data_IF_309241359038
#
_entry.id   IF_309241359038
#
_cell.length_a   1.000
_cell.length_b   1.000
_cell.length_c   1.000
_cell.angle_alpha   90.00
_cell.angle_beta   90.00
_cell.angle_gamma   90.00
#
_symmetry.space_group_name_H-M   'P 1'
#
loop_
_entity.id
_entity.type
_entity.pdbx_description
1 polymer ?
#
# COMPACT_ATOMS: atom_id res chain seq x y z
N UNK A 1 35.45 19.44 31.15
CA UNK A 1 34.67 20.18 30.40
C UNK A 1 33.60 19.71 29.24
N UNK A 2 32.37 19.56 30.06
CA UNK A 2 31.33 18.61 29.10
C UNK A 2 30.28 20.59 28.52
N UNK A 3 31.00 20.33 27.09
CA UNK A 3 30.23 21.24 26.34
C UNK A 3 28.60 20.76 26.37
N UNK A 4 27.75 20.95 27.10
CA UNK A 4 26.30 21.14 26.83
C UNK A 4 26.09 21.55 26.19
N UNK A 5 25.28 21.49 24.65
CA UNK A 5 24.43 22.03 23.81
C UNK A 5 23.38 22.02 24.03
N UNK A 6 22.72 23.83 24.52
CA UNK A 6 21.58 24.03 24.90
C UNK A 6 20.81 24.04 23.74
N UNK A 7 20.03 22.90 23.01
CA UNK A 7 18.73 23.29 22.26
C UNK A 7 18.10 23.74 22.93
N UNK A 8 17.04 24.80 22.45
CA UNK A 8 16.05 25.49 23.31
C UNK A 8 14.93 24.04 22.98
N UNK A 9 14.15 24.60 24.54
CA UNK A 9 13.09 23.75 24.13
C UNK A 9 11.85 24.11 23.87
N UNK A 10 11.61 23.67 22.12
CA UNK A 10 9.98 24.01 21.23
C UNK A 10 8.83 23.48 22.64
N UNK A 11 8.11 24.21 22.83
CA UNK A 11 6.70 23.49 23.55
C UNK A 11 6.51 22.12 23.16
N UNK A 12 6.28 22.08 21.69
CA UNK A 12 5.68 20.87 20.75
C UNK A 12 6.64 19.63 21.71
N UNK A 13 7.78 19.65 22.15
CA UNK A 13 8.33 18.22 22.47
C UNK A 13 7.90 17.62 23.93
N UNK A 14 7.58 18.70 24.69
CA UNK A 14 6.40 18.06 25.74
C UNK A 14 5.20 17.31 25.14
N UNK A 15 4.66 18.06 24.47
CA UNK A 15 3.38 17.29 23.96
C UNK A 15 3.41 16.39 23.38
N UNK A 16 4.09 15.71 22.64
CA UNK A 16 4.65 14.96 21.48
C UNK A 16 4.87 13.65 22.73
N UNK A 17 6.32 13.74 23.18
CA UNK A 17 6.40 13.26 24.34
C UNK A 17 5.25 12.47 25.79
N UNK A 18 3.94 13.39 26.09
CA UNK A 18 3.00 13.22 26.09
C UNK A 18 1.98 11.84 25.83
N UNK A 19 1.49 12.47 24.40
CA UNK A 19 0.88 11.12 23.48
C UNK A 19 1.56 10.30 23.12
N UNK A 20 2.91 10.25 22.75
CA UNK A 20 3.06 9.43 21.96
C UNK A 20 4.30 8.48 23.23
N UNK A 21 4.57 9.13 24.38
CA UNK A 21 5.23 7.90 25.66
C UNK A 21 6.50 7.76 24.83
N UNK A 22 7.22 8.99 24.38
CA UNK A 22 8.38 8.38 23.68
C UNK A 22 9.40 8.39 24.92
N UNK A 23 9.99 8.63 26.02
CA UNK A 23 10.31 8.31 27.50
C UNK A 23 10.52 6.67 27.29
N UNK A 24 9.27 6.27 27.62
CA UNK A 24 8.72 4.61 27.62
C UNK A 24 9.37 3.76 26.44
N UNK A 25 9.13 4.42 25.28
CA UNK A 25 9.67 3.56 24.34
C UNK A 25 11.32 3.86 24.25
N UNK A 26 12.33 4.29 24.95
CA UNK A 26 13.82 5.12 24.78
C UNK A 26 13.66 5.42 23.53
N UNK A 27 13.11 7.06 22.70
CA UNK A 27 13.01 6.58 21.52
C UNK A 27 13.44 8.56 21.51
N UNK A 28 13.39 9.54 20.71
CA UNK A 28 13.43 10.73 20.43
C UNK A 28 12.95 11.23 19.44
N UNK A 29 12.23 12.12 19.32
CA UNK A 29 11.47 12.85 18.00
C UNK A 29 12.24 13.01 16.91
N UNK A 30 13.65 13.07 16.97
CA UNK A 30 13.95 13.17 15.81
C UNK A 30 14.45 11.96 15.19
N UNK A 31 14.57 11.11 16.29
CA UNK A 31 14.11 9.67 15.31
C UNK A 31 13.55 8.52 14.54
N UNK A 32 11.60 9.36 15.57
CA UNK A 32 10.75 8.69 14.84
C UNK A 32 10.41 9.38 13.96
N UNK A 33 10.94 10.93 13.32
CA UNK A 33 10.63 11.56 12.29
C UNK A 33 11.61 10.89 11.07
N UNK A 34 12.79 10.17 11.13
CA UNK A 34 13.71 10.22 10.48
C UNK A 34 13.41 8.63 10.04
N UNK A 35 12.62 7.91 10.87
CA UNK A 35 12.16 6.33 11.26
C UNK A 35 10.89 6.53 9.87
N UNK A 36 10.01 7.69 10.51
CA UNK A 36 8.64 7.88 9.50
C UNK A 36 8.63 8.10 8.28
N UNK A 37 9.89 9.00 7.78
CA UNK A 37 10.63 9.22 6.30
C UNK A 37 10.55 8.26 5.91
N UNK A 38 12.15 7.42 6.28
CA UNK A 38 12.05 5.73 5.65
C UNK A 38 11.18 5.09 5.59
N UNK A 39 9.87 5.00 6.62
CA UNK A 39 8.95 3.77 6.28
C UNK A 39 7.99 4.71 4.82
N UNK A 40 8.26 6.21 5.04
CA UNK A 40 7.36 6.86 3.83
C UNK A 40 8.06 6.42 2.25
N UNK A 41 9.39 6.17 2.19
CA UNK A 41 10.25 6.46 1.34
C UNK A 41 10.43 4.73 0.61
N UNK A 42 10.21 3.63 1.94
CA UNK A 42 9.96 2.60 1.35
C UNK A 42 8.83 2.11 0.71
N UNK A 43 7.47 3.24 0.94
CA UNK A 43 5.87 2.77 0.59
C UNK A 43 5.64 3.54 -0.30
N UNK A 44 5.99 4.98 -0.83
CA UNK A 44 5.63 5.99 -1.16
C UNK A 44 5.19 5.40 -3.07
N UNK A 45 5.87 4.13 -3.58
CA UNK A 45 5.43 3.52 -4.91
C UNK A 45 4.24 3.37 -5.14
N UNK A 46 3.03 3.12 -3.79
CA UNK A 46 1.80 2.95 -4.24
C UNK A 46 0.71 3.97 -4.28
N UNK A 47 1.88 5.49 -4.47
CA UNK A 47 1.07 6.31 -5.05
C UNK A 47 1.14 6.53 -6.92
N UNK A 48 2.39 5.97 -7.35
CA UNK A 48 2.02 5.28 -9.17
C UNK A 48 1.27 3.80 -8.99
N UNK A 49 1.66 2.49 -8.10
CA UNK A 49 1.16 1.32 -8.38
C UNK A 49 -0.38 1.22 -8.60
N UNK A 50 -0.73 1.58 -7.30
CA UNK A 50 -2.39 1.93 -7.01
C UNK A 50 -3.16 2.26 -8.58
N UNK A 51 -3.16 3.95 -8.40
CA UNK A 51 -3.54 4.50 -9.55
C UNK A 51 -3.65 3.70 -10.64
N UNK A 52 -2.76 3.19 -11.41
CA UNK A 52 -2.11 2.41 -12.32
C UNK A 52 -2.85 0.91 -12.95
N UNK A 53 -2.85 0.49 -11.49
CA UNK A 53 -4.03 -0.56 -11.21
C UNK A 53 -5.05 -0.36 -11.55
N UNK A 54 -5.59 0.51 -10.85
CA UNK A 54 -6.93 0.83 -10.67
C UNK A 54 -7.81 1.70 -11.87
N UNK A 55 -7.43 1.94 -12.87
CA UNK A 55 -7.04 2.57 -13.83
C UNK A 55 -7.64 1.45 -14.85
N UNK A 56 -7.26 0.51 -15.18
CA UNK A 56 -7.53 -0.89 -15.87
C UNK A 56 -9.11 -1.28 -15.43
N UNK A 57 -9.24 -1.01 -14.11
CA UNK A 57 -10.66 -1.03 -14.40
C UNK A 57 -11.71 0.42 -14.55
N UNK A 58 -11.30 1.33 -15.04
CA UNK A 58 -12.09 2.24 -15.69
C UNK A 58 -11.97 3.62 -14.63
N UNK A 59 -11.44 3.69 -13.45
CA UNK A 59 -11.05 4.54 -12.51
C UNK A 59 -10.46 5.42 -12.99
N UNK A 60 -10.72 6.88 -13.32
CA UNK A 60 -9.67 7.99 -13.41
C UNK A 60 -8.67 8.48 -12.36
N UNK A 61 -7.45 8.10 -13.25
CA UNK A 61 -6.07 7.59 -12.38
C UNK A 61 -6.00 8.70 -11.35
N UNK A 62 -6.07 10.31 -11.87
CA UNK A 62 -5.32 11.76 -11.59
C UNK A 62 -5.91 11.38 -10.23
N UNK A 63 -7.50 11.55 -10.41
CA UNK A 63 -8.18 11.03 -8.94
C UNK A 63 -8.03 10.16 -7.78
N UNK A 64 -7.98 8.74 -8.44
CA UNK A 64 -7.07 7.78 -7.60
C UNK A 64 -5.88 7.99 -7.19
N UNK A 65 -4.67 8.93 -7.59
CA UNK A 65 -3.94 9.27 -6.54
C UNK A 65 -4.01 10.04 -5.27
N UNK A 66 -4.68 11.36 -5.76
CA UNK A 66 -5.45 12.13 -4.26
C UNK A 66 -6.05 11.39 -3.50
N UNK A 67 -6.92 10.17 -3.79
CA UNK A 67 -7.17 8.97 -2.43
C UNK A 67 -6.45 8.35 -2.21
N UNK A 68 -5.63 7.65 -2.96
CA UNK A 68 -4.73 6.89 -2.19
C UNK A 68 -3.75 7.50 -1.13
N UNK A 69 -3.56 8.90 -1.36
CA UNK A 69 -2.94 9.59 -0.40
C UNK A 69 -3.45 10.04 0.70
N UNK A 70 -4.98 10.72 0.28
CA UNK A 70 -5.74 11.10 1.73
C UNK A 70 -5.84 9.82 2.58
N UNK A 71 -6.50 8.51 2.29
CA UNK A 71 -6.88 7.53 2.74
C UNK A 71 -5.46 6.52 3.35
N UNK A 72 -4.51 6.87 2.94
CA UNK A 72 -3.03 6.15 3.06
C UNK A 72 -2.94 7.16 3.94
N UNK A 73 -2.72 8.54 4.28
CA UNK A 73 -2.73 9.54 5.82
C UNK A 73 -3.50 8.80 6.71
N UNK A 74 -4.92 9.17 6.16
CA UNK A 74 -5.88 8.90 7.31
C UNK A 74 -5.81 7.63 7.96
N UNK A 75 -5.68 6.65 7.48
CA UNK A 75 -5.66 5.20 8.01
C UNK A 75 -4.43 5.20 8.75
N UNK A 76 -2.81 5.97 8.27
CA UNK A 76 -2.01 5.95 8.92
C UNK A 76 -2.23 6.74 10.25
N UNK A 77 -2.91 7.56 10.43
CA UNK A 77 -3.21 8.25 11.51
C UNK A 77 -4.30 7.96 12.71
N UNK A 78 -4.69 7.04 11.75
CA UNK A 78 -6.23 6.47 12.85
C UNK A 78 -5.22 5.39 13.94
N UNK A 79 -4.27 4.08 13.07
CA UNK A 79 -3.83 3.28 13.72
C UNK A 79 -2.71 4.29 14.57
N UNK A 80 -1.72 5.37 14.07
CA UNK A 80 -0.99 6.03 15.15
C UNK A 80 -1.98 6.01 16.40
N UNK A 81 -2.88 7.26 16.26
CA UNK A 81 -3.77 7.39 17.61
C UNK A 81 -4.23 6.54 18.38
N UNK A 82 -4.66 4.92 17.95
CA UNK A 82 -5.35 4.09 18.46
C UNK A 82 -4.67 3.10 19.15
N UNK A 83 -3.30 2.71 18.92
CA UNK A 83 -2.48 2.22 19.27
C UNK A 83 -1.02 2.48 19.98
N UNK A 84 -1.01 3.81 18.94
CA UNK A 84 0.45 4.28 19.19
C UNK A 84 1.74 3.34 18.60
N UNK A 85 1.63 2.46 17.42
CA UNK A 85 1.90 1.42 16.90
C UNK A 85 2.98 2.30 15.53
N UNK A 86 4.80 2.32 14.81
CA UNK A 86 4.98 2.60 14.33
C UNK A 86 4.58 2.23 12.56
N UNK A 87 3.34 1.52 12.62
CA UNK A 87 2.59 1.08 11.39
C UNK A 87 1.80 2.51 10.71
N UNK A 88 2.25 1.81 9.05
CA UNK A 88 1.66 3.07 8.13
C UNK A 88 0.33 1.76 7.15
N UNK A 89 -0.24 2.50 7.12
CA UNK A 89 -1.38 1.85 6.40
C UNK A 89 -1.91 2.56 5.06
N UNK A 90 -1.72 1.66 4.03
CA UNK A 90 -2.14 2.16 2.56
C UNK A 90 -2.97 0.86 1.68
N UNK A 91 -3.47 1.53 0.69
CA UNK A 91 -4.23 0.02 -0.45
C UNK A 91 -3.41 -1.08 -0.71
N UNK A 92 -4.17 -2.08 -0.64
CA UNK A 92 -2.90 -3.41 -0.19
C UNK A 92 -3.05 -3.91 -1.86
N UNK A 93 -2.22 -4.31 -2.11
CA UNK A 93 -1.66 -4.39 -3.44
C UNK A 93 -2.01 -5.69 -3.79
N UNK A 94 -2.24 -6.67 -3.03
CA UNK A 94 -2.85 -8.15 -3.64
C UNK A 94 -4.78 -7.78 -4.10
N UNK A 95 -5.05 -7.18 -3.08
CA UNK A 95 -6.39 -6.81 -2.90
C UNK A 95 -6.72 -5.85 -4.22
N UNK A 96 -6.10 -4.71 -4.34
CA UNK A 96 -6.03 -3.76 -5.42
C UNK A 96 -6.20 -4.83 -6.84
N UNK A 97 -5.32 -5.80 -6.91
CA UNK A 97 -5.12 -6.43 -8.48
C UNK A 97 -6.96 -7.37 -8.07
N UNK A 98 -6.62 -8.14 -6.99
CA UNK A 98 -8.04 -9.17 -7.17
C UNK A 98 -9.20 -7.85 -7.75
N UNK A 99 -9.55 -6.97 -6.65
CA UNK A 99 -10.47 -5.81 -7.13
C UNK A 99 -10.16 -5.66 -8.97
N UNK A 100 -9.20 -5.60 -9.48
CA UNK A 100 -9.61 -4.60 -10.68
C UNK A 100 -9.44 -6.03 -11.73
N UNK A 101 -8.72 -7.19 -11.69
CA UNK A 101 -8.36 -8.21 -12.66
C UNK A 101 -9.20 -9.13 -12.40
N UNK A 102 -9.21 -9.59 -11.14
CA UNK A 102 -10.78 -10.16 -10.70
C UNK A 102 -12.28 -10.25 -11.03
N UNK A 103 -12.18 -8.95 -10.02
CA UNK A 103 -13.52 -8.94 -9.93
C UNK A 103 -14.33 -7.69 -11.03
N UNK A 104 -13.37 -6.88 -11.10
CA UNK A 104 -13.81 -5.69 -12.30
C UNK A 104 -13.96 -6.32 -13.50
N UNK A 105 -13.00 -6.60 -14.15
CA UNK A 105 -12.44 -7.21 -15.66
C UNK A 105 -12.60 -8.86 -15.60
N UNK A 106 -12.83 -9.47 -14.50
CA UNK A 106 -12.99 -11.33 -14.52
C UNK A 106 -14.61 -11.46 -14.66
N UNK A 107 -15.15 -10.65 -14.07
CA UNK A 107 -16.27 -10.57 -13.27
C UNK A 107 -17.58 -9.92 -14.17
N UNK A 108 -16.59 -9.04 -14.41
CA UNK A 108 -18.03 -8.14 -15.48
C UNK A 108 -18.29 -6.84 -13.82
N UNK A 109 -17.95 -6.69 -13.49
CA UNK A 109 -18.57 -6.03 -11.96
C UNK A 109 -18.12 -4.44 -11.73
N UNK A 110 -19.01 -3.34 -12.52
CA UNK A 110 -18.65 -1.85 -12.57
C UNK A 110 -18.17 -1.58 -11.17
N UNK A 111 -16.58 -0.98 -10.82
CA UNK A 111 -15.97 -0.57 -10.10
C UNK A 111 -16.63 0.10 -9.08
N UNK A 112 -17.92 0.62 -8.81
CA UNK A 112 -18.90 1.47 -8.41
C UNK A 112 -19.52 0.09 -7.39
N UNK A 113 -19.56 -0.64 -7.66
CA UNK A 113 -20.33 -1.79 -7.22
C UNK A 113 -19.21 -2.75 -6.51
N UNK A 114 -17.81 -2.78 -6.99
CA UNK A 114 -17.01 -3.32 -6.23
C UNK A 114 -16.34 -2.49 -5.44
N UNK A 115 -16.60 -1.84 -5.23
CA UNK A 115 -16.40 -0.42 -3.77
C UNK A 115 -17.51 -1.06 -2.81
N UNK A 116 -18.18 -0.92 -3.24
CA UNK A 116 -19.59 -1.74 -2.39
C UNK A 116 -19.52 -2.82 -1.96
N UNK A 117 -18.85 -4.03 -2.73
CA UNK A 117 -18.35 -5.32 -2.11
C UNK A 117 -17.74 -4.77 -0.53
N UNK A 118 -16.40 -4.05 -1.03
CA UNK A 118 -15.19 -3.67 -0.36
C UNK A 118 -15.66 -2.71 1.14
N UNK A 119 -16.53 -2.04 1.23
CA UNK A 119 -17.27 -1.45 2.37
C UNK A 119 -18.26 -2.09 2.87
N UNK A 120 -18.68 -3.09 2.43
CA UNK A 120 -19.87 -4.51 3.03
C UNK A 120 -18.49 -4.87 3.61
N UNK A 121 -17.38 -5.29 3.07
CA UNK A 121 -16.55 -6.53 3.61
C UNK A 121 -15.39 -5.38 4.53
N UNK A 122 -15.47 -4.20 4.57
CA UNK A 122 -15.37 -3.82 6.06
C UNK A 122 -15.99 -3.18 7.25
N UNK A 123 -17.20 -3.78 6.64
CA UNK A 123 -18.33 -3.23 7.68
C UNK A 123 -18.09 -4.97 8.42
N UNK A 124 -18.00 -5.87 7.34
CA UNK A 124 -18.27 -7.23 8.32
C UNK A 124 -16.57 -7.49 8.80
N UNK A 125 -15.60 -7.07 8.62
CA UNK A 125 -14.15 -6.95 9.63
C UNK A 125 -14.68 -6.27 11.18
N UNK A 126 -15.06 -5.50 10.71
CA UNK A 126 -15.59 -4.33 11.75
C UNK A 126 -16.12 -5.18 12.97
N UNK A 127 -17.79 -5.78 12.65
CA UNK A 127 -18.37 -6.52 13.72
C UNK A 127 -17.40 -8.26 13.47
N UNK A 128 -16.52 -8.38 12.87
CA UNK A 128 -15.80 -9.78 13.54
C UNK A 128 -14.49 -9.37 14.62
N UNK A 129 -14.17 -7.66 14.54
CA UNK A 129 -13.10 -7.64 15.33
C UNK A 129 -13.67 -7.06 16.71
N UNK A 130 -14.78 -6.60 16.48
CA UNK A 130 -15.26 -6.17 17.92
C UNK A 130 -16.22 -7.27 18.89
N UNK A 131 -16.77 -8.45 17.75
CA UNK A 131 -16.83 -9.87 18.19
C UNK A 131 -15.81 -10.84 18.75
N UNK A 132 -14.87 -10.08 18.84
CA UNK A 132 -12.84 -11.26 18.77
C UNK A 132 -13.50 -12.71 17.66
N UNK A 133 -14.36 -12.39 17.03
CA UNK A 133 -14.35 -13.73 16.35
C UNK A 133 -13.27 -13.82 15.18
N UNK A 134 -12.79 -12.67 14.93
CA UNK A 134 -11.57 -12.41 13.90
C UNK A 134 -10.04 -12.92 14.59
N UNK A 135 -10.05 -13.41 16.13
CA UNK A 135 -8.43 -14.22 16.60
C UNK A 135 -9.21 -15.33 16.05
N UNK A 136 -10.13 -16.04 17.00
CA UNK A 136 -11.00 -17.06 16.43
C UNK A 136 -10.34 -17.60 15.35
N UNK A 137 -10.95 -17.39 14.65
CA UNK A 137 -11.10 -17.40 12.70
C UNK A 137 -9.65 -17.72 12.29
N UNK A 138 -8.95 -16.94 12.57
CA UNK A 138 -7.20 -16.83 12.44
C UNK A 138 -6.86 -17.92 13.13
N UNK A 139 -6.58 -17.85 14.22
CA UNK A 139 -6.13 -19.50 14.90
C UNK A 139 -6.86 -20.25 14.69
N UNK A 140 -7.53 -20.76 14.24
CA UNK A 140 -7.86 -22.07 13.30
C UNK A 140 -7.60 -22.19 12.16
N UNK A 141 -6.98 -21.55 11.48
CA UNK A 141 -6.10 -21.72 10.16
C UNK A 141 -5.31 -22.30 10.44
N UNK A 142 -4.48 -23.31 9.63
CA UNK A 142 -3.66 -24.26 10.09
C UNK A 142 -2.36 -23.11 9.40
N UNK A 143 -1.20 -23.26 9.75
CA UNK A 143 0.03 -22.51 9.61
C UNK A 143 0.47 -22.34 7.95
N UNK A 144 0.74 -23.94 7.59
CA UNK A 144 0.72 -24.27 5.99
C UNK A 144 -0.18 -23.54 5.44
N UNK A 145 -1.42 -23.26 5.35
CA UNK A 145 -2.63 -22.81 4.57
C UNK A 145 -2.44 -21.09 4.58
N UNK A 146 -2.20 -21.03 5.77
CA UNK A 146 -1.35 -19.30 5.73
C UNK A 146 0.01 -18.98 4.77
N UNK A 147 0.88 -19.64 5.50
CA UNK A 147 2.03 -19.29 4.20
C UNK A 147 1.22 -19.62 2.65
N UNK A 148 0.61 -21.05 2.69
CA UNK A 148 -0.03 -20.52 1.08
C UNK A 148 -0.55 -19.72 0.80
N UNK A 149 -1.42 -19.00 1.43
CA UNK A 149 -2.16 -18.10 0.58
C UNK A 149 -1.41 -16.64 0.53
N UNK A 150 -0.68 -16.47 1.46
CA UNK A 150 0.47 -15.40 1.31
C UNK A 150 1.40 -15.36 -0.30
N UNK A 151 2.06 -16.79 -0.40
CA UNK A 151 3.02 -17.06 -1.19
C UNK A 151 1.86 -17.36 -2.76
N UNK A 152 0.45 -17.50 -2.59
CA UNK A 152 -0.61 -17.22 -3.93
C UNK A 152 -0.35 -15.82 -4.01
N UNK A 153 -1.32 -15.07 -3.23
CA UNK A 153 -0.76 -13.58 -3.25
C UNK A 153 0.27 -12.65 -3.91
N UNK A 154 1.45 -13.12 -3.32
CA UNK A 154 2.48 -12.76 -4.02
C UNK A 154 2.79 -12.90 -5.19
N UNK A 155 2.76 -14.64 -6.07
CA UNK A 155 3.00 -14.77 -7.14
C UNK A 155 1.68 -14.45 -8.21
N UNK A 156 0.44 -14.31 -7.33
CA UNK A 156 -0.30 -13.22 -8.38
C UNK A 156 -0.32 -11.79 -8.73
N UNK A 157 0.94 -11.17 -7.27
CA UNK A 157 1.08 -9.65 -7.29
C UNK A 157 2.02 -9.89 -8.94
N UNK A 158 2.94 -10.60 -8.22
CA UNK A 158 4.20 -10.54 -9.54
C UNK A 158 3.96 -11.54 -10.53
N UNK A 159 2.83 -12.00 -11.18
CA UNK A 159 2.49 -12.17 -12.39
C UNK A 159 1.78 -11.04 -13.28
N UNK A 160 0.66 -9.80 -12.58
CA UNK A 160 0.21 -9.02 -12.81
C UNK A 160 1.53 -8.19 -13.03
N UNK A 161 2.49 -7.99 -12.28
CA UNK A 161 3.73 -7.12 -12.51
C UNK A 161 4.46 -7.51 -14.41
N UNK A 162 4.54 -8.66 -14.20
CA UNK A 162 5.49 -9.15 -15.45
C UNK A 162 4.23 -8.57 -16.59
N UNK A 163 2.96 -8.71 -16.72
CA UNK A 163 1.78 -9.26 -17.70
C UNK A 163 1.70 -7.24 -17.94
N UNK A 164 1.87 -6.33 -16.62
CA UNK A 164 2.81 -4.76 -17.25
C UNK A 164 3.52 -4.44 -17.57
N UNK A 165 3.98 -5.46 -17.24
CA UNK A 165 5.95 -4.73 -17.70
C UNK A 165 6.02 -5.37 -19.88
N UNK A 166 4.87 -6.37 -19.59
CA UNK A 166 5.09 -6.96 -21.38
C UNK A 166 6.15 -8.22 -21.27
N UNK A 167 6.39 -8.17 -20.40
CA UNK A 167 7.16 -9.45 -20.36
C UNK A 167 6.23 -10.87 -20.74
N UNK A 168 5.04 -11.15 -20.02
CA UNK A 168 4.39 -12.02 -20.22
C UNK A 168 2.64 -11.14 -20.89
N UNK A 169 1.87 -11.99 -22.03
CA UNK A 169 1.40 -11.79 -22.78
C UNK A 169 0.19 -13.18 -23.08
N UNK A 170 -0.57 -11.87 -23.27
CA UNK A 170 -1.62 -13.47 -23.83
C UNK A 170 -1.53 -14.32 -24.71
N UNK A 171 -1.83 -15.15 -25.01
CA UNK A 171 -1.75 -16.55 -25.76
C UNK A 171 -2.75 -17.09 -26.09
N UNK A 172 -3.88 -17.66 -27.32
CA UNK A 172 -4.68 -17.94 -27.82
C UNK A 172 -4.55 -19.61 -27.27
N UNK A 173 -3.56 -19.91 -27.77
CA UNK A 173 -2.98 -21.39 -27.74
C UNK A 173 -2.18 -21.87 -26.33
N UNK A 174 -1.93 -20.69 -25.25
CA UNK A 174 -1.30 -21.35 -24.07
C UNK A 174 -2.08 -20.43 -23.39
N UNK A 175 -3.09 -19.50 -23.66
CA UNK A 175 -3.43 -18.81 -22.61
C UNK A 175 -2.50 -17.17 -21.95
N UNK A 176 -1.04 -17.71 -21.64
CA UNK A 176 0.19 -17.08 -22.02
C UNK A 176 1.32 -17.07 -22.74
N UNK A 177 2.42 -16.44 -23.06
CA UNK A 177 3.31 -16.41 -23.10
C UNK A 177 3.74 -14.97 -23.28
N UNK A 178 5.91 -15.32 -24.19
CA UNK A 178 6.60 -14.49 -23.71
C UNK A 178 6.44 -13.18 -24.33
N UNK A 179 6.35 -11.99 -23.88
CA UNK A 179 6.31 -10.91 -24.68
C UNK A 179 7.32 -10.51 -25.83
N UNK A 180 7.49 -9.73 -26.35
CA UNK A 180 8.81 -9.24 -27.38
C UNK A 180 9.49 -8.69 -26.26
N UNK A 181 10.57 -9.01 -26.37
CA UNK A 181 11.67 -8.97 -25.66
C UNK A 181 12.67 -7.46 -26.45
N UNK A 182 12.64 -7.78 -27.79
CA UNK A 182 13.19 -6.68 -28.58
C UNK A 182 11.95 -4.84 -28.29
N UNK A 183 11.64 -5.24 -27.68
CA UNK A 183 10.60 -3.83 -27.45
C UNK A 183 11.32 -3.24 -26.61
N UNK A 184 11.56 -2.04 -26.86
CA UNK A 184 12.11 -1.06 -25.70
C UNK A 184 11.57 -1.05 -24.51
N UNK A 185 10.10 -0.62 -24.10
CA UNK A 185 9.11 -0.70 -22.79
C UNK A 185 9.42 -2.35 -22.48
N UNK A 186 9.61 -3.27 -22.73
CA UNK A 186 10.02 -4.28 -22.05
C UNK A 186 11.45 -4.85 -21.61
N UNK A 187 12.29 -4.46 -22.55
CA UNK A 187 13.80 -4.37 -22.26
C UNK A 187 13.98 -3.59 -20.91
N UNK A 188 13.46 -2.00 -20.94
CA UNK A 188 13.20 -1.27 -20.19
C UNK A 188 12.55 -1.75 -18.29
N UNK A 189 11.30 -2.07 -19.13
CA UNK A 189 11.15 -3.03 -17.61
C UNK A 189 11.89 -4.54 -17.00
N UNK A 190 12.59 -4.76 -18.17
CA UNK A 190 13.79 -5.63 -17.39
C UNK A 190 14.85 -5.20 -16.73
N UNK A 191 15.16 -4.35 -17.34
CA UNK A 191 16.34 -3.80 -16.47
C UNK A 191 15.71 -3.15 -15.07
N UNK A 192 14.56 -2.58 -14.98
CA UNK A 192 14.21 -2.47 -13.76
C UNK A 192 13.89 -3.24 -12.76
N UNK A 193 13.57 -4.39 -13.06
CA UNK A 193 13.72 -5.69 -12.68
C UNK A 193 14.97 -6.60 -11.93
N UNK A 194 15.89 -5.93 -12.41
CA UNK A 194 17.37 -6.28 -12.44
C UNK A 194 18.18 -5.16 -11.38
N UNK A 195 17.79 -4.08 -11.63
CA UNK A 195 18.09 -2.34 -10.83
C UNK A 195 17.36 -3.14 -9.40
N UNK A 196 16.20 -3.28 -9.67
CA UNK A 196 15.06 -3.44 -8.10
C UNK A 196 15.78 -4.54 -7.14
N UNK A 197 16.16 -5.83 -7.80
CA UNK A 197 16.76 -6.60 -7.62
C UNK A 197 18.33 -6.71 -6.66
N UNK A 198 18.98 -5.86 -7.49
CA UNK A 198 20.74 -5.79 -7.26
C UNK A 198 20.46 -4.38 -5.84
N UNK A 199 19.48 -3.33 -6.04
CA UNK A 199 19.10 -2.69 -4.98
C UNK A 199 18.64 -2.88 -3.71
N UNK A 200 17.47 -4.11 -3.70
CA UNK A 200 17.18 -4.87 -2.52
C UNK A 200 18.52 -5.59 -1.45
N UNK A 201 19.14 -6.56 -2.72
CA UNK A 201 20.33 -7.15 -2.35
C UNK A 201 20.98 -6.50 -1.31
N UNK A 202 21.14 -5.48 -2.18
CA UNK A 202 22.79 -4.39 -1.61
C UNK A 202 21.81 -3.70 -0.28
N UNK A 203 20.10 -4.10 0.00
CA UNK A 203 19.67 -3.26 1.28
C UNK A 203 19.62 -1.93 1.29
N UNK A 204 19.59 -1.35 -0.26
CA UNK A 204 19.61 0.37 0.59
C UNK A 204 18.36 0.89 0.37
N UNK A 205 17.82 1.55 1.68
CA UNK A 205 16.96 2.25 1.75
C UNK A 205 16.07 2.68 0.43
N UNK A 206 14.80 2.67 0.23
CA UNK A 206 14.17 2.99 -0.50
C UNK A 206 14.11 2.43 -2.36
N UNK A 207 14.59 1.61 -1.87
CA UNK A 207 15.41 0.44 -3.16
C UNK A 207 14.28 0.57 -4.25
N UNK A 208 13.15 0.30 -4.35
CA UNK A 208 11.91 0.15 -5.26
C UNK A 208 11.74 1.53 -5.66
N UNK A 209 11.72 2.90 -4.88
CA UNK A 209 11.55 3.90 -5.05
C UNK A 209 12.80 4.73 -6.28
N UNK A 210 13.87 4.24 -5.44
CA UNK A 210 14.61 4.61 -6.56
C UNK A 210 15.06 3.73 -7.71
N UNK A 211 14.35 2.83 -7.57
CA UNK A 211 14.52 1.95 -9.35
C UNK A 211 13.54 2.83 -9.86
N UNK A 212 12.05 3.27 -9.63
CA UNK A 212 11.26 3.63 -10.60
C UNK A 212 11.22 4.73 -10.78
N UNK A 213 12.19 5.74 -9.81
CA UNK A 213 12.87 6.58 -10.21
C UNK A 213 13.91 6.50 -11.33
N UNK A 214 14.86 6.11 -11.07
CA UNK A 214 15.68 5.36 -12.17
C UNK A 214 15.37 4.77 -14.00
N UNK A 215 14.06 4.37 -13.30
CA UNK A 215 13.49 3.54 -15.24
C UNK A 215 12.75 4.65 -15.72
N UNK A 216 11.99 5.55 -14.79
CA UNK A 216 11.29 6.59 -15.18
C UNK A 216 12.14 7.60 -16.13
N UNK A 217 13.14 7.88 -15.38
CA UNK A 217 14.19 8.94 -16.08
C UNK A 217 15.07 8.33 -16.81
N UNK A 218 15.08 7.09 -17.37
CA UNK A 218 15.71 6.70 -18.15
C UNK A 218 14.59 6.29 -19.60
N UNK A 219 13.50 6.48 -18.79
CA UNK A 219 12.23 5.75 -20.01
C UNK A 219 11.90 7.50 -20.84
N UNK A 220 12.13 8.59 -19.96
CA UNK A 220 12.64 9.80 -20.94
C UNK A 220 13.45 9.55 -22.38
N UNK A 221 14.33 8.66 -22.65
CA UNK A 221 15.02 8.74 -23.85
C UNK A 221 14.62 7.48 -24.11
N UNK A 222 13.92 6.24 -24.29
CA UNK A 222 13.62 5.36 -24.83
C UNK A 222 12.62 5.71 -25.42
N UNK A 223 12.41 5.71 -27.08
CA UNK A 223 11.32 5.78 -28.05
C UNK A 223 10.76 4.80 -27.26
N UNK A 224 8.70 5.51 -27.41
CA UNK A 224 7.41 4.25 -27.36
C UNK A 224 6.96 3.45 -28.67
N UNK A 225 8.16 3.43 -29.75
CA UNK A 225 7.79 3.24 -31.22
C UNK A 225 6.30 3.91 -31.78
N UNK A 226 5.60 4.86 -31.01
CA UNK A 226 4.51 5.35 -31.70
C UNK A 226 5.26 7.36 -32.04
N UNK A 227 6.38 7.57 -31.93
CA UNK A 227 6.79 9.07 -32.08
C UNK A 227 7.08 9.78 -30.71
N UNK A 228 6.90 9.04 -29.44
CA UNK A 228 6.90 8.99 -28.55
C UNK A 228 8.02 8.83 -28.05
N UNK A 229 8.31 9.16 -26.26
CA UNK A 229 9.15 8.29 -25.10
C UNK A 229 7.89 7.40 -24.50
N UNK A 230 8.43 6.42 -23.65
CA UNK A 230 8.25 5.77 -22.64
C UNK A 230 7.96 6.47 -21.32
N UNK A 231 8.12 7.89 -21.53
CA UNK A 231 7.64 8.63 -20.14
C UNK A 231 7.85 9.95 -20.75
N UNK A 232 6.70 10.56 -20.39
CA UNK A 232 6.33 11.66 -20.53
C UNK A 232 7.17 12.71 -20.27
N UNK A 233 7.38 14.03 -20.43
CA UNK A 233 7.66 15.68 -20.15
C UNK A 233 6.30 15.75 -18.68
N UNK A 234 6.95 15.59 -17.57
CA UNK A 234 6.09 16.66 -16.82
C UNK A 234 5.45 17.99 -17.25
N UNK A 235 4.53 18.34 -17.00
CA UNK A 235 3.69 19.61 -17.15
C UNK A 235 3.97 20.24 -16.13
N UNK A 236 4.90 19.68 -15.37
CA UNK A 236 5.26 20.69 -13.89
C UNK A 236 5.61 19.99 -13.06
N UNK A 237 6.18 20.16 -11.99
CA UNK A 237 7.02 19.51 -10.71
C UNK A 237 5.97 19.39 -9.45
N UNK A 238 5.24 20.40 -9.06
CA UNK A 238 3.91 21.04 -8.64
C UNK A 238 3.04 21.28 -9.18
N UNK A 239 1.82 20.69 -8.36
CA UNK A 239 0.07 20.92 -8.80
C UNK A 239 -0.45 20.72 -7.57
N UNK A 240 -2.04 21.56 -7.39
CA UNK A 240 -2.93 21.31 -6.79
C UNK A 240 -3.26 19.72 -6.78
N UNK A 241 -3.89 19.08 -5.67
CA UNK A 241 -4.23 17.47 -6.01
C UNK A 241 -5.93 17.82 -6.57
N UNK A 242 -6.02 16.89 -7.87
CA UNK A 242 -6.83 16.51 -8.53
C UNK A 242 -7.89 16.32 -7.52
N UNK A 243 -9.41 16.71 -8.06
CA UNK A 243 -10.56 16.23 -7.08
C UNK A 243 -10.55 15.25 -7.11
N UNK A 244 -10.60 14.47 -5.50
CA UNK A 244 -11.60 13.44 -5.38
C UNK A 244 -13.17 13.26 -5.85
N UNK A 245 -13.64 13.56 -6.24
CA UNK A 245 -14.99 13.73 -6.53
C UNK A 245 -15.64 12.62 -7.42
N UNK A 246 -15.00 12.35 -8.35
CA UNK A 246 -15.31 11.34 -9.88
C UNK A 246 -15.10 9.82 -9.17
N UNK A 247 -14.85 9.76 -7.50
CA UNK A 247 -14.69 8.38 -7.26
C UNK A 247 -15.14 8.63 -6.05
N UNK A 248 -15.12 9.43 -5.37
CA UNK A 248 -15.64 9.68 -4.01
C UNK A 248 -17.14 9.45 -3.58
N UNK A 249 -17.54 8.37 -2.56
CA UNK A 249 -19.25 8.06 -2.15
C UNK A 249 -19.50 8.11 -3.63
N UNK A 250 -18.88 7.02 -4.39
CA UNK A 250 -19.40 6.26 -5.92
C UNK A 250 -19.72 5.02 -5.42
N UNK A 251 -20.14 4.47 -4.19
CA UNK A 251 -20.43 2.94 -4.15
C UNK A 251 -21.84 2.70 -4.71
N UNK A 252 -21.90 1.56 -5.17
CA UNK A 252 -22.91 1.06 -5.32
C UNK A 252 -23.32 -0.31 -4.69
N UNK A 253 -24.51 -0.56 -4.46
CA UNK A 253 -24.83 -1.78 -3.62
C UNK A 253 -25.53 -2.87 -4.31
N UNK A 254 -25.90 -2.40 -5.81
CA UNK A 254 -27.15 -3.32 -6.22
C UNK A 254 -26.23 -4.17 -6.76
N UNK A 255 -25.24 -4.29 -7.30
CA UNK A 255 -24.87 -5.86 -7.50
C UNK A 255 -24.80 -6.92 -6.33
N UNK A 256 -25.02 -6.28 -5.10
CA UNK A 256 -24.90 -7.33 -3.89
C UNK A 256 -26.36 -7.60 -3.98
N UNK A 257 -27.29 -7.14 -3.69
CA UNK A 257 -28.41 -7.13 -3.78
C UNK A 257 -29.41 -8.11 -4.88
N UNK A 258 -28.86 -7.51 -5.85
CA UNK A 258 -29.17 -8.74 -7.34
C UNK A 258 -28.73 -10.15 -7.49
N UNK A 259 -27.42 -9.84 -7.40
CA UNK A 259 -26.49 -11.22 -7.55
C UNK A 259 -25.63 -12.01 -6.39
N UNK A 260 -26.43 -11.87 -4.79
CA UNK A 260 -26.12 -12.30 -3.62
C UNK A 260 -25.17 -13.27 -3.83
N UNK A 261 -25.39 -14.21 -4.38
CA UNK A 261 -25.15 -15.65 -4.70
C UNK A 261 -23.27 -15.26 -5.78
N UNK A 262 -23.11 -14.65 -6.24
CA UNK A 262 -22.01 -14.19 -6.98
C UNK A 262 -20.60 -12.94 -6.45
N UNK A 263 -21.69 -12.11 -5.34
CA UNK A 263 -20.98 -11.52 -4.19
C UNK A 263 -20.45 -11.99 -3.05
N UNK A 264 -20.96 -13.14 -2.69
CA UNK A 264 -20.01 -13.81 -1.48
C UNK A 264 -18.94 -14.37 -1.33
N UNK A 265 -18.94 -15.09 -3.03
CA UNK A 265 -17.37 -15.31 -2.37
C UNK A 265 -16.33 -14.73 -3.18
N UNK A 266 -17.47 -13.25 -3.47
CA UNK A 266 -15.83 -12.30 -4.05
C UNK A 266 -15.64 -11.34 -2.39
N UNK A 267 -16.53 -11.35 -1.77
CA UNK A 267 -17.07 -10.60 -0.54
C UNK A 267 -15.46 -11.51 0.43
N UNK A 268 -16.18 -13.15 0.39
CA UNK A 268 -15.36 -14.16 1.68
C UNK A 268 -13.83 -13.94 1.46
N UNK A 269 -13.61 -14.13 -0.32
CA UNK A 269 -12.36 -14.08 -0.94
C UNK A 269 -11.36 -12.80 -0.44
N UNK A 270 -12.27 -11.52 -0.14
CA UNK A 270 -11.41 -10.35 0.19
C UNK A 270 -11.57 -10.45 1.70
N UNK A 271 -12.19 -11.14 2.13
CA UNK A 271 -12.07 -11.25 3.52
C UNK A 271 -10.97 -11.91 4.03
N UNK A 272 -10.92 -13.01 3.52
CA UNK A 272 -9.89 -14.17 3.69
C UNK A 272 -8.56 -13.27 3.50
N UNK A 273 -8.69 -12.92 1.98
CA UNK A 273 -6.99 -12.36 1.63
C UNK A 273 -6.62 -11.31 2.75
N UNK A 274 -7.67 -10.25 2.84
CA UNK A 274 -7.11 -8.93 4.05
C UNK A 274 -7.06 -8.94 5.57
N UNK A 275 -7.38 -10.06 6.01
CA UNK A 275 -7.21 -10.94 6.91
C UNK A 275 -5.78 -11.37 7.61
N UNK A 276 -5.71 -12.36 6.43
CA UNK A 276 -4.41 -12.50 6.41
C UNK A 276 -2.39 -11.59 5.80
N UNK A 277 -3.08 -10.65 5.55
CA UNK A 277 -2.25 -10.15 5.09
C UNK A 277 -2.15 -9.00 6.03
N UNK A 278 -3.15 -8.28 6.75
CA UNK A 278 -2.71 -7.16 7.82
C UNK A 278 -2.71 -8.07 9.31
N UNK A 279 -3.28 -9.08 9.45
CA UNK A 279 -2.42 -10.00 10.98
C UNK A 279 -0.98 -10.40 10.66
N UNK A 280 -0.26 -11.02 9.48
CA UNK A 280 0.84 -11.09 8.88
C UNK A 280 1.65 -10.16 9.45
N UNK A 281 1.50 -9.07 8.97
CA UNK A 281 2.42 -7.76 8.52
C UNK A 281 2.07 -7.01 10.30
N UNK A 282 0.93 -7.02 10.97
CA UNK A 282 0.56 -6.11 12.06
C UNK A 282 1.74 -7.16 13.12
N UNK A 283 1.88 -8.61 12.99
CA UNK A 283 2.83 -9.37 13.76
C UNK A 283 3.89 -9.40 13.84
N UNK A 284 4.78 -9.02 12.58
CA UNK A 284 6.21 -9.23 11.84
C UNK A 284 6.45 -8.17 12.20
N UNK A 285 6.07 -6.92 12.00
CA UNK A 285 6.22 -5.27 12.08
C UNK A 285 6.86 -5.23 13.59
N UNK A 286 5.59 -5.10 14.49
CA UNK A 286 5.58 -5.51 15.91
C UNK A 286 6.11 -5.85 16.59
N UNK A 287 6.84 -7.03 16.10
CA UNK A 287 7.82 -7.86 16.63
C UNK A 287 9.02 -7.67 16.16
N UNK A 288 9.52 -6.85 15.45
CA UNK A 288 10.34 -6.20 15.19
C UNK A 288 10.54 -4.69 15.68
N UNK A 289 9.80 -3.99 16.57
CA UNK A 289 9.66 -3.12 16.87
C UNK A 289 9.79 -3.35 18.75
N UNK A 290 9.53 -4.66 18.77
CA UNK A 290 9.87 -5.11 20.33
C UNK A 290 8.59 -4.57 21.11
N UNK A 291 7.85 -5.43 20.47
CA UNK A 291 6.22 -4.38 21.02
C UNK A 291 5.46 -5.57 21.65
N UNK A 292 6.47 -6.72 21.19
CA UNK A 292 5.28 -7.86 22.06
C UNK A 292 5.64 -8.20 23.27
N UNK A 293 4.67 -8.72 24.30
CA UNK A 293 4.62 -8.88 25.10
C UNK A 293 5.86 -10.53 25.65
N UNK A 294 6.49 -10.72 26.84
CA UNK A 294 6.93 -12.31 26.45
C UNK A 294 6.49 -13.16 26.30
N UNK A 295 4.66 -13.33 26.47
CA UNK A 295 4.16 -14.09 26.20
C UNK A 295 3.65 -14.39 24.50
N UNK A 296 4.37 -13.35 23.81
CA UNK A 296 4.20 -13.62 22.60
C UNK A 296 2.89 -12.75 21.61
N UNK A 297 2.28 -12.57 22.79
CA UNK A 297 0.71 -11.59 22.43
C UNK A 297 0.81 -10.08 22.45
N UNK A 298 0.33 -9.36 21.34
CA UNK A 298 0.14 -7.83 20.69
C UNK A 298 -0.35 -7.33 22.00
N UNK A 299 0.64 -6.28 22.54
CA UNK A 299 -0.88 -5.40 23.73
C UNK A 299 -2.04 -4.64 22.21
N UNK A 300 -2.88 -4.23 23.16
CA UNK A 300 -3.55 -3.72 22.22
C UNK A 300 -4.19 -3.91 20.30
N UNK A 301 -3.83 -5.48 20.74
CA UNK A 301 -4.19 -6.05 19.37
C UNK A 301 -5.76 -5.48 18.67
N UNK A 302 -6.98 -6.06 19.48
CA UNK A 302 -8.11 -5.52 19.55
C UNK A 302 -8.32 -3.90 19.01
N UNK A 303 -7.49 -3.15 19.23
CA UNK A 303 -7.34 -1.63 18.78
C UNK A 303 -6.71 -1.61 17.55
N UNK A 304 -5.88 -2.26 17.27
CA UNK A 304 -5.35 -2.65 15.64
C UNK A 304 -6.48 -3.00 14.95
N UNK A 305 -6.95 -3.93 15.11
CA UNK A 305 -7.57 -4.41 14.18
C UNK A 305 -9.52 -4.09 13.94
N UNK A 306 -9.62 -3.09 14.56
CA UNK A 306 -10.63 -2.45 14.84
C UNK A 306 -10.16 -1.04 13.82
N UNK A 307 -9.24 -0.67 13.97
CA UNK A 307 -8.24 0.82 13.27
C UNK A 307 -8.53 0.09 11.77
N UNK A 308 -7.98 -0.76 11.42
CA UNK A 308 -7.72 -1.40 9.97
C UNK A 308 -9.20 -1.78 9.70
N UNK A 309 -10.14 -2.23 10.44
CA UNK A 309 -11.91 -2.49 9.60
C UNK A 309 -12.01 -1.02 9.16
N UNK A 310 -12.14 -0.18 10.19
CA UNK A 310 -12.22 1.19 10.00
C UNK A 310 -11.44 1.86 9.04
N UNK A 311 -10.48 1.96 8.93
CA UNK A 311 -9.59 2.43 7.28
C UNK A 311 -10.18 1.33 5.65
N UNK A 312 -10.62 0.10 6.41
CA UNK A 312 -11.33 -0.26 5.03
C UNK A 312 -12.67 0.21 4.27
N UNK A 313 -13.50 0.78 5.84
CA UNK A 313 -14.78 1.84 5.52
C UNK A 313 -13.87 2.58 4.74
N UNK A 314 -13.60 3.49 5.13
CA UNK A 314 -12.69 4.87 4.95
C UNK A 314 -12.15 4.88 3.40
N UNK A 315 -11.54 3.68 3.05
CA UNK A 315 -10.96 4.06 1.75
C UNK A 315 -12.16 3.29 0.58
N UNK A 316 -12.83 2.55 0.70
CA UNK A 316 -14.44 2.44 -0.22
C UNK A 316 -15.25 3.46 -0.42
N UNK A 317 -15.32 4.28 1.05
CA UNK A 317 -15.97 5.90 0.99
C UNK A 317 -15.52 6.73 0.32
N UNK A 318 -13.81 6.75 -0.23
CA UNK A 318 -13.14 7.85 -0.31
C UNK A 318 -12.90 7.28 -1.69
N UNK A 319 -13.29 6.10 -2.38
CA UNK A 319 -12.65 5.51 -4.19
C UNK A 319 -11.69 4.32 -4.28
N UNK A 320 -11.28 4.02 -3.06
CA UNK A 320 -9.90 3.07 -3.40
C UNK A 320 -10.39 1.93 -2.87
N UNK A 321 -9.22 0.81 -3.17
CA UNK A 321 -9.71 -0.38 -2.80
C UNK A 321 -9.56 -0.49 -1.20
N UNK A 322 -9.90 -1.80 -0.36
CA UNK A 322 -9.09 -2.11 1.08
C UNK A 322 -7.69 -1.46 1.45
N UNK A 323 -7.71 -0.79 2.33
CA UNK A 323 -6.41 -0.44 3.38
C UNK A 323 -5.75 -1.35 3.98
N UNK A 324 -4.86 -1.91 4.32
CA UNK A 324 -4.10 -2.82 4.82
C UNK A 324 -2.61 -2.05 5.31
N UNK A 325 -2.17 -3.04 6.48
CA UNK A 325 -1.17 -2.13 7.10
C UNK A 325 -0.10 -2.85 6.50
N UNK A 326 0.91 -2.13 6.16
CA UNK A 326 2.18 -2.34 5.38
C UNK A 326 3.45 -2.79 5.90
N UNK A 327 4.03 -3.77 5.42
CA UNK A 327 5.17 -4.28 5.97
C UNK A 327 6.45 -3.71 5.77
N UNK A 328 6.54 -2.59 4.43
CA UNK A 328 7.42 -1.80 4.68
C UNK A 328 7.92 -1.18 6.20
N UNK A 329 6.66 -0.50 6.72
CA UNK A 329 6.78 0.00 8.05
C UNK A 329 8.08 -0.61 8.93
N UNK A 330 8.23 -1.96 8.39
CA UNK A 330 9.66 -2.55 9.22
C UNK A 330 10.72 -1.65 8.89
N UNK A 331 10.75 -1.20 7.71
CA UNK A 331 11.96 -0.11 7.54
C UNK A 331 12.48 1.19 8.35
N UNK A 332 10.95 1.45 8.47
CA UNK A 332 10.85 2.26 10.04
C UNK A 332 11.79 1.97 10.86
N UNK A 333 11.30 0.72 11.19
CA UNK A 333 11.24 0.33 12.79
C UNK A 333 12.33 0.05 12.91
N UNK A 334 13.71 -0.49 11.96
CA UNK A 334 14.56 -0.51 11.54
C UNK A 334 16.00 0.56 11.84
N UNK A 335 15.17 1.87 11.26
CA UNK A 335 15.63 3.27 11.12
C UNK A 335 15.59 4.01 12.68
N UNK A 336 14.88 2.64 13.54
CA UNK A 336 14.92 3.20 15.02
C UNK A 336 13.14 3.81 15.70
N UNK A 337 12.43 3.46 14.70
CA UNK A 337 10.90 4.19 15.22
C UNK A 337 10.28 3.09 15.85
N UNK A 338 9.35 3.62 16.88
CA UNK A 338 9.22 2.63 17.79
C UNK A 338 7.63 3.08 18.86
N UNK A 339 7.26 4.44 18.44
CA UNK A 339 5.78 4.89 18.69
C UNK A 339 4.89 5.26 17.12
N UNK A 340 3.43 5.61 17.82
CA UNK A 340 2.90 6.14 16.73
C UNK A 340 3.20 7.40 16.03
N UNK A 341 4.23 8.28 16.41
CA UNK A 341 4.90 9.50 15.86
C UNK A 341 5.77 9.07 14.70
N UNK A 342 6.22 7.72 14.57
CA UNK A 342 6.71 7.67 12.95
C UNK A 342 5.82 7.12 11.75
N UNK A 343 4.06 7.06 12.62
CA UNK A 343 2.96 6.50 11.17
C UNK A 343 2.78 8.18 11.18
N UNK A 344 2.04 9.17 12.04
CA UNK A 344 2.01 10.04 11.95
C UNK A 344 3.34 11.03 10.77
N UNK A 345 4.45 10.75 11.12
CA UNK A 345 5.43 11.51 9.82
C UNK A 345 5.31 10.70 8.43
N UNK A 346 4.94 9.50 8.88
CA UNK A 346 4.81 9.29 7.21
C UNK A 346 3.34 9.53 6.46
N UNK A 347 1.88 9.79 7.58
CA UNK A 347 0.95 10.27 6.89
C UNK A 347 1.05 11.99 6.68
N UNK A 348 2.32 12.33 7.24
CA UNK A 348 2.34 13.86 6.65
C UNK A 348 3.02 14.06 5.40
N UNK A 349 4.08 12.91 5.23
CA UNK A 349 4.70 12.21 3.76
C UNK A 349 3.75 12.11 2.77
N UNK A 350 2.56 11.81 3.46
CA UNK A 350 1.50 10.96 2.29
C UNK A 350 0.86 12.04 1.73
N UNK A 351 0.81 13.54 2.66
CA UNK A 351 -0.28 14.37 2.36
C UNK A 351 0.44 15.43 1.32
N UNK A 352 1.83 15.43 2.03
CA UNK A 352 2.86 16.39 1.30
C UNK A 352 2.83 15.76 -0.52
N UNK A 353 3.24 14.55 -0.62
CA UNK A 353 3.10 13.65 -2.17
C UNK A 353 1.77 14.09 -2.82
N UNK A 354 0.73 14.77 -2.27
CA UNK A 354 -0.06 15.23 -3.08
C UNK A 354 -0.07 16.06 -4.21
N UNK A 355 1.17 17.00 -3.73
CA UNK A 355 1.30 18.34 -4.68
C UNK A 355 2.57 17.72 -5.56
N UNK A 356 2.79 16.48 -5.67
CA UNK A 356 3.70 15.89 -6.55
C UNK A 356 3.03 14.92 -7.65
N UNK A 357 2.02 15.42 -7.57
CA UNK A 357 0.95 14.46 -8.72
C UNK A 357 1.71 14.18 -9.89
N UNK A 358 1.75 15.06 -10.60
CA UNK A 358 2.23 15.63 -12.29
C UNK A 358 3.51 14.41 -12.35
N UNK A 359 4.65 14.39 -11.18
CA UNK A 359 5.19 13.53 -11.22
C UNK A 359 5.04 12.17 -10.91
N UNK A 360 4.02 11.87 -10.13
CA UNK A 360 3.03 10.16 -10.26
C UNK A 360 2.83 10.15 -11.55
N UNK A 361 2.17 10.40 -12.19
CA UNK A 361 1.37 10.49 -13.22
C UNK A 361 1.98 10.10 -14.32
N UNK A 362 3.47 10.49 -14.28
CA UNK A 362 4.48 10.24 -15.97
C UNK A 362 4.97 8.68 -15.46
N UNK A 363 5.21 8.34 -14.41
CA UNK A 363 5.84 6.94 -13.76
C UNK A 363 5.39 5.92 -15.07
N UNK A 364 5.77 5.32 -15.99
CA UNK A 364 5.06 4.38 -16.57
C UNK A 364 4.96 2.91 -16.18
N UNK A 365 4.17 2.59 -16.80
CA UNK A 365 3.86 0.79 -16.15
C UNK A 365 5.35 -0.27 -16.19
N UNK A 366 5.63 0.05 -17.41
CA UNK A 366 7.78 -0.73 -17.28
C UNK A 366 8.02 0.00 -15.38
N UNK A 367 8.09 1.37 -15.24
CA UNK A 367 8.96 1.15 -14.07
C UNK A 367 8.12 0.88 -13.04
N UNK A 368 7.10 0.77 -12.61
CA UNK A 368 6.40 0.30 -11.63
C UNK A 368 6.01 -1.33 -11.02
N UNK A 369 6.16 -1.88 -12.69
CA UNK A 369 6.46 -3.30 -12.36
C UNK A 369 7.45 -4.05 -11.49
N UNK A 370 8.37 -3.88 -11.46
CA UNK A 370 9.53 -4.76 -10.76
C UNK A 370 8.96 -4.37 -9.71
N UNK A 371 8.57 -2.88 -8.47
CA UNK A 371 7.93 -3.20 -7.53
C UNK A 371 6.51 -4.03 -7.41
N UNK A 372 6.02 -4.83 -8.24
CA UNK A 372 5.13 -5.59 -8.02
C UNK A 372 6.12 -7.11 -8.09
N UNK A 373 7.12 -7.39 -9.36
CA UNK A 373 7.47 -8.52 -9.14
C UNK A 373 8.67 -9.19 -8.15
N UNK A 374 8.95 -8.38 -7.18
CA UNK A 374 10.24 -8.16 -5.97
C UNK A 374 9.44 -8.01 -4.81
#
# INVERSE_FOLDING_TARGET
AQSASLSPPVILFPMLNRIFKLDQHQTTVGRELQAGLTTFTAMAYILAVNPLILKDAGMPQAAVVTVTAITAAMSTLLMAFMTNFPLALAPGMGINAYFTYTVCLGAGVPWQSALGLVFANGVMFLLLSLSGLREKIVNCIPYSLKIAITCGVGLFIAFIGLKNAGIVVASKATFVTAGDFGSPAVALAFFGIMLTAVLVARRVPGAIVLSIAAVTLVGLFVPDGKGGHLTALPTGIFSLPASPEPVMLKLDFKFILENFAMALPIMLTLLIVDMFDNIGTLIGVTKRAGLLRPDGSLPKAGRALVADSFAAILSSLFGTSTVVSYIESASGVEAGGRTGLTAVTTAVCFLLALFLTPLILIIPAAATAPALVI
#
